data_IF_683856649376
#
_entry.id   IF_683856649376
#
_cell.length_a   1.000
_cell.length_b   1.000
_cell.length_c   1.000
_cell.angle_alpha   90.00
_cell.angle_beta   90.00
_cell.angle_gamma   90.00
#
_symmetry.space_group_name_H-M   'P 1'
#
loop_
_entity.id
_entity.type
_entity.pdbx_description
1 polymer ?
#
# COMPACT_ATOMS: atom_id res chain seq x y z
N UNK A 1 18.40 12.39 -17.40
CA UNK A 1 17.16 11.76 -17.79
C UNK A 1 16.02 11.83 -16.69
N UNK A 2 16.65 10.88 -15.81
CA UNK A 2 15.76 10.66 -14.74
C UNK A 2 15.49 11.89 -13.71
N UNK A 3 16.68 12.52 -13.26
CA UNK A 3 16.49 13.78 -12.44
C UNK A 3 15.49 15.07 -13.60
N UNK A 4 15.39 14.95 -14.53
CA UNK A 4 14.37 16.11 -15.07
C UNK A 4 12.60 15.05 -14.70
N UNK A 5 12.68 14.17 -15.26
CA UNK A 5 11.49 13.48 -14.95
C UNK A 5 10.66 13.38 -13.71
N UNK A 6 11.98 13.14 -12.36
CA UNK A 6 11.69 13.77 -11.26
C UNK A 6 11.06 15.17 -10.68
N UNK A 7 11.66 16.12 -11.16
CA UNK A 7 11.20 17.64 -11.53
C UNK A 7 10.02 17.80 -12.16
N UNK A 8 9.27 17.08 -12.96
CA UNK A 8 8.44 17.08 -14.10
C UNK A 8 7.36 16.52 -13.12
N UNK A 9 7.60 15.59 -12.45
CA UNK A 9 6.51 15.04 -11.50
C UNK A 9 6.47 15.67 -10.22
N UNK A 10 7.28 16.26 -9.66
CA UNK A 10 7.31 16.76 -8.72
C UNK A 10 6.14 18.28 -8.76
N UNK A 11 6.43 18.80 -10.20
CA UNK A 11 5.99 19.64 -10.45
C UNK A 11 4.28 19.45 -10.91
N UNK A 12 4.02 18.11 -10.96
CA UNK A 12 2.54 17.33 -11.48
C UNK A 12 1.96 17.11 -9.80
N UNK A 13 3.01 17.20 -9.29
CA UNK A 13 2.11 16.54 -7.57
C UNK A 13 2.12 18.23 -6.63
N UNK A 14 2.68 19.25 -7.05
CA UNK A 14 2.55 20.53 -6.68
C UNK A 14 1.20 21.12 -7.98
N UNK A 15 0.52 20.40 -8.39
CA UNK A 15 -0.30 20.47 -9.54
C UNK A 15 -0.14 22.15 -10.10
N UNK A 16 1.57 22.02 -11.01
CA UNK A 16 1.77 23.33 -11.71
C UNK A 16 1.73 22.75 -13.18
N UNK A 17 1.34 21.00 -13.27
CA UNK A 17 0.60 20.67 -14.48
C UNK A 17 -0.04 20.05 -14.74
N UNK A 18 -0.63 19.51 -15.35
CA UNK A 18 -1.76 18.28 -15.53
C UNK A 18 -1.17 16.83 -16.17
N UNK A 19 -1.81 15.94 -15.83
CA UNK A 19 -1.35 14.65 -16.11
C UNK A 19 -1.10 14.83 -17.29
N UNK A 20 -2.22 15.29 -18.15
CA UNK A 20 -1.98 15.23 -19.76
C UNK A 20 -0.54 16.05 -20.08
N UNK A 21 -0.37 17.17 -19.82
CA UNK A 21 0.85 17.81 -20.11
C UNK A 21 2.13 17.44 -19.44
N UNK A 22 2.08 16.11 -18.37
CA UNK A 22 2.83 15.65 -17.88
C UNK A 22 3.43 14.37 -19.08
N UNK A 23 2.56 13.43 -19.28
CA UNK A 23 2.38 12.62 -20.05
C UNK A 23 3.45 13.03 -21.66
N UNK A 24 2.96 14.42 -21.98
CA UNK A 24 4.09 14.85 -23.06
C UNK A 24 4.76 15.16 -23.36
N UNK A 25 5.18 15.50 -21.86
CA UNK A 25 6.66 15.71 -21.28
C UNK A 25 7.60 14.20 -21.24
N UNK A 26 7.00 13.18 -21.21
CA UNK A 26 7.74 11.80 -21.02
C UNK A 26 8.59 11.80 -21.71
N UNK A 27 9.71 11.56 -21.27
CA UNK A 27 11.48 10.98 -22.08
C UNK A 27 11.20 9.92 -23.44
N UNK A 28 9.59 9.00 -23.42
CA UNK A 28 9.93 7.61 -24.04
C UNK A 28 8.56 8.35 -25.43
N UNK A 29 8.42 7.33 -26.19
CA UNK A 29 7.29 7.22 -27.13
C UNK A 29 6.09 6.83 -26.77
N UNK A 30 4.89 7.04 -26.98
CA UNK A 30 3.68 6.72 -26.73
C UNK A 30 3.46 5.43 -26.65
N UNK A 31 4.07 4.64 -27.45
CA UNK A 31 3.88 2.85 -27.71
C UNK A 31 4.58 2.27 -26.54
N UNK A 32 5.62 3.34 -25.93
CA UNK A 32 6.64 2.02 -25.18
C UNK A 32 6.66 2.83 -23.96
N UNK A 33 5.98 4.05 -23.27
CA UNK A 33 5.98 4.61 -22.10
C UNK A 33 5.70 3.86 -21.11
N UNK A 34 4.69 2.50 -20.79
CA UNK A 34 4.96 1.79 -20.15
C UNK A 34 5.54 1.25 -19.77
N UNK A 35 6.84 0.26 -21.20
CA UNK A 35 7.68 -0.72 -20.99
C UNK A 35 8.68 -0.15 -20.22
N UNK A 36 9.24 1.55 -21.01
CA UNK A 36 10.04 2.27 -19.97
C UNK A 36 9.98 2.31 -18.92
N UNK A 37 9.06 3.24 -18.30
CA UNK A 37 8.97 3.25 -16.75
C UNK A 37 8.91 2.45 -16.12
N UNK A 38 7.92 1.16 -16.31
CA UNK A 38 8.28 -0.26 -15.06
C UNK A 38 10.42 -0.40 -15.34
N UNK A 39 10.54 -0.79 -16.54
CA UNK A 39 12.13 -0.52 -16.71
C UNK A 39 12.70 0.13 -15.68
N UNK A 40 12.61 1.54 -15.71
CA UNK A 40 13.36 2.22 -14.56
C UNK A 40 12.49 1.76 -12.96
N UNK A 41 11.77 1.63 -12.70
CA UNK A 41 11.42 1.04 -11.50
C UNK A 41 11.83 -0.29 -11.25
N UNK A 42 11.72 -1.08 -11.70
CA UNK A 42 12.35 -2.03 -11.49
C UNK A 42 14.13 -2.12 -11.13
N UNK A 43 14.47 -1.17 -12.00
CA UNK A 43 16.61 -0.96 -11.58
C UNK A 43 16.33 -0.20 -10.36
N UNK A 44 15.51 0.79 -9.54
CA UNK A 44 15.41 1.36 -8.68
C UNK A 44 15.42 0.30 -7.66
N UNK A 45 14.07 -0.69 -7.84
CA UNK A 45 13.76 -1.93 -6.66
C UNK A 45 14.93 -3.10 -6.80
N UNK A 46 15.90 -2.94 -7.73
CA UNK A 46 16.90 -3.86 -8.18
C UNK A 46 18.02 -3.28 -7.07
N UNK A 47 18.41 -1.77 -7.33
CA UNK A 47 19.72 -1.02 -6.62
C UNK A 47 19.40 -1.11 -5.13
N UNK A 48 18.10 -1.25 -4.66
CA UNK A 48 17.29 -1.16 -3.44
C UNK A 48 17.41 0.66 -3.03
N UNK A 49 17.37 1.61 -4.15
CA UNK A 49 17.26 3.27 -3.63
C UNK A 49 16.03 3.58 -2.77
N UNK A 50 16.09 3.62 -1.80
CA UNK A 50 14.93 4.02 -1.06
C UNK A 50 14.59 5.89 -1.25
N UNK A 51 15.70 6.37 -1.50
CA UNK A 51 15.47 7.67 -1.81
C UNK A 51 14.53 7.68 -3.39
N UNK A 52 14.07 6.93 -3.99
CA UNK A 52 13.58 6.84 -5.39
C UNK A 52 12.34 6.20 -5.54
N UNK A 53 11.83 5.49 -4.21
CA UNK A 53 10.81 5.31 -3.95
C UNK A 53 9.22 5.83 -4.23
N UNK A 54 9.64 6.75 -3.61
CA UNK A 54 8.30 7.83 -3.68
C UNK A 54 8.24 8.28 -5.33
N UNK A 55 9.53 8.43 -6.20
CA UNK A 55 9.16 8.83 -7.29
C UNK A 55 8.35 7.53 -8.07
N UNK A 56 9.13 6.35 -7.78
CA UNK A 56 8.08 5.44 -8.65
C UNK A 56 6.90 5.25 -7.89
N UNK A 57 6.47 5.20 -6.97
CA UNK A 57 5.03 4.88 -6.90
C UNK A 57 4.34 6.30 -7.90
N UNK A 58 4.65 7.75 -8.14
CA UNK A 58 3.93 8.48 -8.92
C UNK A 58 4.56 8.03 -10.34
N UNK A 59 5.15 7.40 -10.72
CA UNK A 59 5.30 7.18 -12.14
C UNK A 59 4.95 6.20 -12.37
N UNK A 60 4.73 4.85 -11.50
CA UNK A 60 3.57 4.46 -11.77
C UNK A 60 2.28 4.79 -12.08
N UNK A 61 1.79 5.10 -11.22
CA UNK A 61 0.35 6.19 -11.14
C UNK A 61 0.08 6.70 -12.10
N UNK A 62 1.25 7.45 -12.85
CA UNK A 62 0.74 7.94 -13.52
C UNK A 62 1.03 7.37 -15.51
N UNK A 63 1.66 6.38 -15.35
CA UNK A 63 1.88 5.47 -16.69
C UNK A 63 0.18 4.17 -16.60
N UNK A 64 -0.24 4.44 -15.51
CA UNK A 64 -0.85 2.66 -15.34
C UNK A 64 -2.39 3.16 -15.71
N UNK A 65 -3.07 2.70 -16.20
CA UNK A 65 -4.80 3.02 -16.44
C UNK A 65 -5.64 1.39 -16.28
N UNK A 66 -5.54 0.67 -16.01
CA UNK A 66 -6.04 -0.62 -15.77
C UNK A 66 -5.53 -1.62 -14.52
N UNK A 67 -4.35 -1.05 -13.36
CA UNK A 67 -4.15 -1.59 -12.71
C UNK A 67 -2.40 -2.65 -13.18
N UNK A 68 -1.97 -2.25 -14.38
CA UNK A 68 -1.02 -3.15 -14.94
C UNK A 68 0.23 -2.85 -14.19
N UNK A 69 0.15 -2.23 -13.16
CA UNK A 69 1.74 -2.58 -12.26
C UNK A 69 1.77 -2.72 -11.08
N UNK A 70 0.41 -3.37 -11.00
CA UNK A 70 0.27 -3.83 -9.48
C UNK A 70 0.89 -5.00 -9.11
N UNK A 71 1.93 -5.69 -9.46
CA UNK A 71 2.80 -6.72 -8.93
C UNK A 71 4.25 -5.68 -8.79
N UNK A 72 4.30 -4.44 -9.35
CA UNK A 72 5.72 -3.32 -8.61
C UNK A 72 4.91 -3.06 -7.37
N UNK A 73 3.90 -2.57 -6.88
CA UNK A 73 3.49 -2.14 -5.93
C UNK A 73 3.65 -3.62 -5.16
N UNK A 74 3.28 -4.85 -5.08
CA UNK A 74 3.30 -5.79 -4.65
C UNK A 74 4.87 -6.24 -4.07
N UNK A 75 5.83 -6.32 -4.94
CA UNK A 75 7.46 -6.03 -4.73
C UNK A 75 7.79 -4.87 -3.68
N UNK A 76 7.29 -3.77 -4.09
CA UNK A 76 7.67 -2.84 -3.36
C UNK A 76 7.11 -2.86 -1.88
N UNK A 77 5.88 -3.56 -1.75
CA UNK A 77 5.61 -3.50 -0.35
C UNK A 77 5.89 -4.13 0.57
N UNK A 78 6.43 -5.61 0.18
CA UNK A 78 7.37 -6.36 0.71
C UNK A 78 9.06 -6.05 1.18
N UNK A 79 9.65 -5.40 0.09
CA UNK A 79 10.73 -4.88 0.57
C UNK A 79 11.37 -3.93 1.69
N UNK A 80 12.13 -4.32 2.54
CA UNK A 80 12.25 -3.88 4.14
C UNK A 80 13.18 -2.55 4.02
N UNK A 81 14.08 -2.20 2.89
CA UNK A 81 14.94 -1.06 2.89
C UNK A 81 13.89 0.65 2.18
N UNK A 82 12.92 0.77 2.20
CA UNK A 82 12.17 1.98 1.71
C UNK A 82 11.15 2.20 3.27
N UNK A 83 10.42 3.15 2.98
CA UNK A 83 9.37 3.92 4.39
C UNK A 83 7.94 4.05 3.38
N UNK A 84 8.19 3.81 2.09
CA UNK A 84 7.09 3.90 1.78
C UNK A 84 5.47 2.80 1.74
N UNK A 85 5.43 2.37 3.00
CA UNK A 85 4.45 1.47 2.63
C UNK A 85 3.47 1.77 3.10
N UNK A 86 2.65 3.24 3.62
CA UNK A 86 1.65 3.85 3.86
C UNK A 86 0.90 3.92 2.61
N UNK A 87 1.88 4.63 1.20
CA UNK A 87 1.21 5.09 0.41
C UNK A 87 1.03 3.58 -0.99
N UNK A 88 1.68 3.02 -0.77
CA UNK A 88 1.38 1.35 -1.52
C UNK A 88 0.09 1.28 -0.81
N UNK A 89 0.05 0.48 0.78
CA UNK A 89 -1.10 0.32 1.10
C UNK A 89 -2.36 0.82 0.88
N UNK A 90 -2.57 2.51 0.76
CA UNK A 90 -3.39 3.36 0.50
C UNK A 90 -4.04 3.03 -0.84
N UNK A 91 -2.63 2.58 -1.95
CA UNK A 91 -3.29 2.76 -2.99
C UNK A 91 -3.82 1.43 -3.47
N UNK A 92 -2.88 0.26 -2.71
CA UNK A 92 -3.61 -1.02 -3.24
C UNK A 92 -5.33 -1.45 -2.28
N UNK A 93 -5.43 -0.44 -1.21
CA UNK A 93 -7.03 -0.26 -0.97
C UNK A 93 -7.91 0.20 -1.44
N UNK A 94 -7.20 1.34 -2.60
CA UNK A 94 -8.14 1.90 -3.64
C UNK A 94 -8.23 0.68 -4.79
N UNK A 95 -7.14 -0.06 -5.28
CA UNK A 95 -7.94 -0.66 -6.34
C UNK A 95 -8.41 -2.12 -5.99
N UNK A 96 -8.93 -2.29 -5.10
CA UNK A 96 -9.38 -3.12 -4.26
C UNK A 96 -9.25 -4.55 -4.88
N UNK A 97 -7.94 -4.63 -5.31
CA UNK A 97 -7.95 -5.89 -6.66
C UNK A 97 -7.52 -7.00 -5.94
N UNK A 98 -7.81 -8.28 -6.20
CA UNK A 98 -8.02 -9.62 -5.52
C UNK A 98 -6.56 -10.24 -5.46
N UNK A 99 -5.61 -9.90 -6.29
CA UNK A 99 -4.57 -10.49 -6.56
C UNK A 99 -3.60 -9.76 -4.75
N UNK A 100 -3.45 -8.54 -4.37
CA UNK A 100 -3.09 -8.26 -3.11
C UNK A 100 -3.37 -8.75 -2.12
N UNK A 101 -4.25 -9.71 -1.82
CA UNK A 101 -5.00 -10.46 -0.86
C UNK A 101 -3.25 -11.48 0.43
N UNK A 102 -3.05 -12.04 -0.48
CA UNK A 102 -1.81 -12.86 -0.34
C UNK A 102 -0.75 -12.03 0.61
N UNK A 103 -0.41 -10.47 -0.60
CA UNK A 103 1.01 -10.23 0.04
C UNK A 103 0.36 -8.86 0.93
N UNK A 104 -0.71 -8.37 0.97
CA UNK A 104 -1.00 -7.76 2.39
C UNK A 104 -1.21 -8.64 3.36
N UNK A 105 -1.45 -9.57 3.23
CA UNK A 105 -1.73 -10.88 4.86
C UNK A 105 -0.13 -10.78 4.91
N UNK A 106 0.76 -11.38 4.20
CA UNK A 106 2.27 -11.08 4.13
C UNK A 106 2.66 -10.13 4.73
N UNK A 107 2.65 -8.73 4.35
CA UNK A 107 3.33 -7.30 4.61
C UNK A 107 3.26 -6.90 5.96
N UNK A 108 1.53 -7.48 6.38
CA UNK A 108 1.06 -6.90 8.18
C UNK A 108 1.46 -7.65 9.03
N UNK A 109 2.46 -8.89 8.69
CA UNK A 109 3.07 -9.59 9.75
C UNK A 109 4.60 -9.46 9.50
N UNK A 110 5.13 -8.99 8.71
CA UNK A 110 6.56 -8.35 8.68
C UNK A 110 6.37 -7.16 9.57
N UNK A 111 7.53 -6.91 10.37
CA UNK A 111 8.57 -6.21 10.70
C UNK A 111 8.83 -5.19 10.21
N UNK A 112 8.87 -4.29 10.17
CA UNK A 112 9.75 -3.17 9.34
C UNK A 112 10.50 -1.86 10.15
N UNK A 113 11.96 -2.07 10.10
CA UNK A 113 12.63 -1.02 11.41
C UNK A 113 12.07 0.01 10.87
N UNK A 114 11.76 0.90 9.79
CA UNK A 114 11.63 2.13 9.62
C UNK A 114 9.83 2.64 10.09
N UNK A 115 9.22 1.94 9.98
CA UNK A 115 7.49 1.72 10.96
C UNK A 115 7.76 2.06 12.54
N UNK A 116 9.05 0.96 12.72
CA UNK A 116 8.81 0.81 14.24
C UNK A 116 9.86 2.23 14.92
N UNK A 117 10.44 2.89 13.61
CA UNK A 117 11.30 4.44 13.82
C UNK A 117 10.30 5.29 14.28
N UNK A 118 8.96 5.44 14.13
CA UNK A 118 7.97 6.12 14.66
C UNK A 118 7.20 6.45 15.59
N UNK A 119 6.77 7.35 16.39
CA UNK A 119 5.66 6.83 17.23
C UNK A 119 4.42 5.88 17.15
N UNK A 120 4.38 5.28 16.17
CA UNK A 120 2.61 5.02 16.12
C UNK A 120 3.17 3.30 15.60
N UNK A 121 4.56 3.03 16.04
CA UNK A 121 4.88 1.30 15.06
C UNK A 121 4.35 1.23 13.82
N UNK A 122 4.29 -0.15 13.65
CA UNK A 122 3.88 -1.28 13.07
C UNK A 122 1.91 -1.38 12.83
N UNK A 123 1.79 -0.54 14.31
CA UNK A 123 0.25 -0.82 14.71
C UNK A 123 -0.69 -0.13 13.51
N UNK A 124 -0.21 1.54 13.22
CA UNK A 124 -0.87 1.96 12.17
C UNK A 124 -0.98 1.71 10.51
N UNK A 125 -0.06 0.21 10.52
CA UNK A 125 0.66 -0.26 9.27
C UNK A 125 -0.23 -1.12 9.04
N UNK A 126 -0.97 -1.71 10.22
CA UNK A 126 -1.66 -3.13 10.49
C UNK A 126 -2.76 -2.59 10.53
N UNK A 127 -3.41 -1.21 10.64
CA UNK A 127 -4.93 -1.04 10.86
C UNK A 127 -4.82 -0.91 9.33
N UNK A 128 -4.42 0.12 8.59
CA UNK A 128 -4.31 0.35 7.16
C UNK A 128 -4.45 -1.01 6.46
N UNK A 129 -3.43 -2.39 6.43
CA UNK A 129 -3.78 -3.43 6.04
C UNK A 129 -5.16 -4.05 6.01
N UNK A 130 -5.58 -3.50 7.02
CA UNK A 130 -6.90 -4.35 7.40
C UNK A 130 -7.96 -3.56 7.09
N UNK A 131 -8.00 -2.61 7.06
CA UNK A 131 -8.67 -1.66 5.95
C UNK A 131 -8.57 -1.89 4.48
N UNK A 132 -7.51 -1.95 3.52
CA UNK A 132 -7.59 -2.57 2.40
C UNK A 132 -7.80 -4.40 2.10
N UNK A 133 -8.03 -5.09 3.08
CA UNK A 133 -8.56 -6.35 3.20
C UNK A 133 -10.24 -6.42 3.20
N UNK A 134 -10.21 -5.18 3.85
CA UNK A 134 -12.39 -5.46 3.84
C UNK A 134 -12.57 -4.42 2.77
N UNK A 135 -11.40 -3.47 2.18
CA UNK A 135 -12.29 -3.14 0.72
C UNK A 135 -12.01 -3.71 -0.47
N UNK A 136 -10.97 -4.54 -0.56
CA UNK A 136 -11.27 -5.57 -1.61
C UNK A 136 -12.33 -6.57 -1.14
N UNK A 137 -12.55 -7.22 0.08
CA UNK A 137 -13.89 -7.40 0.38
C UNK A 137 -14.43 -9.25 -0.43
N UNK A 138 -13.36 -9.30 -0.98
CA UNK A 138 -13.75 -10.80 -1.56
C UNK A 138 -13.35 -12.38 -0.21
N UNK A 139 -14.02 -13.15 -0.70
CA UNK A 139 -14.18 -14.28 -0.02
C UNK A 139 -13.20 -14.64 0.47
N UNK A 140 -11.77 -14.45 0.29
CA UNK A 140 -10.36 -15.21 0.41
C UNK A 140 -9.93 -13.56 1.24
N UNK A 141 -10.39 -12.36 0.75
CA UNK A 141 -10.03 -11.19 1.81
C UNK A 141 -10.62 -11.54 3.19
N UNK A 142 -11.89 -11.59 3.06
CA UNK A 142 -12.69 -12.30 4.56
C UNK A 142 -12.25 -13.13 5.15
N UNK A 143 -11.84 -14.17 4.78
CA UNK A 143 -11.09 -15.57 5.13
C UNK A 143 -9.94 -15.00 5.78
N UNK A 144 -9.10 -14.29 5.54
CA UNK A 144 -7.56 -13.77 5.44
C UNK A 144 -7.78 -13.29 7.40
N UNK A 145 -9.10 -12.23 7.28
CA UNK A 145 -9.38 -10.99 8.31
C UNK A 145 -9.71 -12.37 9.39
N UNK A 146 -10.60 -12.95 9.04
CA UNK A 146 -11.02 -14.10 9.87
C UNK A 146 -9.74 -15.07 10.78
N UNK A 147 -8.76 -15.78 9.95
CA UNK A 147 -7.79 -16.37 10.42
C UNK A 147 -6.82 -15.31 11.27
N UNK A 148 -6.50 -14.68 10.92
CA UNK A 148 -5.82 -13.86 11.56
C UNK A 148 -6.81 -13.46 13.05
N UNK A 149 -7.61 -13.07 12.88
CA UNK A 149 -8.49 -12.69 14.41
C UNK A 149 -8.90 -13.91 15.30
N UNK A 150 -8.80 -15.15 14.49
CA UNK A 150 -8.48 -16.17 15.51
C UNK A 150 -7.63 -16.84 16.21
N UNK A 151 -6.51 -16.73 15.04
CA UNK A 151 -5.01 -17.55 15.01
C UNK A 151 -3.85 -16.89 15.17
N UNK A 152 -3.96 -15.54 14.92
CA UNK A 152 -2.63 -14.62 15.51
C UNK A 152 -2.03 -14.42 16.30
N UNK A 153 -1.14 -14.89 16.54
CA UNK A 153 0.02 -14.83 17.87
C UNK A 153 0.54 -13.50 17.97
N UNK A 154 0.34 -12.56 17.08
CA UNK A 154 0.51 -11.13 17.35
C UNK A 154 -0.43 -10.62 17.68
N UNK A 155 -0.32 -9.83 18.96
CA UNK A 155 -2.16 -9.47 20.06
C UNK A 155 -2.47 -8.00 18.75
N UNK A 156 -2.07 -7.07 17.81
CA UNK A 156 -2.32 -6.13 17.50
C UNK A 156 -3.04 -6.67 16.35
N UNK A 157 -2.03 -7.55 15.29
CA UNK A 157 -2.72 -8.20 14.46
C UNK A 157 -4.07 -8.72 14.75
N UNK A 158 -4.14 -9.68 15.93
CA UNK A 158 -5.52 -10.31 16.25
C UNK A 158 -6.49 -9.31 16.97
N UNK A 159 -6.05 -8.13 17.82
CA UNK A 159 -6.99 -7.24 18.11
C UNK A 159 -8.23 -6.38 16.76
N UNK A 160 -6.87 -5.69 16.19
CA UNK A 160 -6.83 -5.46 14.76
C UNK A 160 -8.61 -5.91 14.09
N UNK A 161 -7.77 -7.19 13.30
CA UNK A 161 -8.89 -8.00 12.76
C UNK A 161 -9.81 -8.31 13.17
N UNK A 162 -10.08 -8.24 14.91
CA UNK A 162 -11.22 -8.70 15.47
C UNK A 162 -12.26 -7.35 15.28
N UNK A 163 -11.76 -6.26 15.00
CA UNK A 163 -12.36 -4.86 15.44
C UNK A 163 -12.71 -5.00 13.41
N UNK A 164 -11.88 -5.45 12.56
CA UNK A 164 -12.68 -5.70 11.02
C UNK A 164 -13.41 -5.98 10.98
N UNK A 165 -13.49 -7.55 11.52
CA UNK A 165 -14.89 -8.10 11.41
C UNK A 165 -15.88 -7.79 12.45
N UNK A 166 -15.81 -6.62 13.04
CA UNK A 166 -17.02 -6.04 13.71
C UNK A 166 -17.59 -5.22 13.12
N UNK A 167 -17.03 -4.41 12.07
CA UNK A 167 -17.26 -4.09 11.00
C UNK A 167 -17.60 -4.21 9.60
N UNK A 168 -17.79 -5.59 9.56
CA UNK A 168 -18.62 -6.09 8.17
C UNK A 168 -19.29 -7.11 8.15
N UNK A 169 -19.81 -7.88 10.14
CA UNK A 169 -20.38 -7.99 10.28
C UNK A 169 -20.78 -7.86 11.94
N UNK A 170 -21.65 -6.47 11.70
CA UNK A 170 -22.13 -5.79 12.97
C UNK A 170 -23.40 -6.53 13.35
N UNK A 171 -23.16 -6.68 14.63
CA UNK A 171 -24.12 -7.17 16.21
C UNK A 171 -25.28 -6.33 16.42
N UNK A 172 -26.34 -6.25 16.18
CA UNK A 172 -27.57 -5.39 16.75
C UNK A 172 -27.76 -5.45 17.98
N UNK A 173 -26.55 -6.15 19.06
CA UNK A 173 -26.61 -6.38 20.25
C UNK A 173 -25.34 -5.49 20.74
N UNK A 174 -24.14 -4.49 19.78
CA UNK A 174 -23.21 -3.91 20.10
C UNK A 174 -23.92 -2.39 19.82
N UNK A 175 -24.08 -1.98 21.12
CA UNK A 175 -24.86 -0.28 21.01
C UNK A 175 -22.92 -0.12 21.22
N UNK A 176 -22.64 0.44 20.36
CA UNK A 176 -21.01 1.42 20.76
C UNK A 176 -19.81 0.49 20.51
N UNK A 177 -19.52 0.15 19.76
CA UNK A 177 -17.66 -0.92 19.73
C UNK A 177 -17.00 0.29 20.24
N UNK A 178 -17.23 0.75 22.06
CA UNK A 178 -15.84 1.68 21.98
C UNK A 178 -15.37 0.93 23.09
N UNK A 179 -15.74 -0.55 22.89
CA UNK A 179 -14.98 -1.13 24.48
C UNK A 179 -13.69 -2.37 23.50
N UNK A 180 -13.92 -2.47 22.56
CA UNK A 180 -12.51 -3.36 22.15
C UNK A 180 -11.32 -2.97 22.03
N UNK A 181 -10.66 -3.16 22.67
CA UNK A 181 -9.01 -2.67 22.64
C UNK A 181 -8.87 -2.16 21.50
N UNK A 182 -7.53 -1.29 20.77
CA UNK A 182 -7.38 -0.68 19.69
C UNK A 182 -5.59 -1.05 19.40
N UNK A 183 -5.57 -1.33 18.24
CA UNK A 183 -3.79 -1.21 18.07
C UNK A 183 -2.76 -0.16 19.42
N UNK A 184 -3.39 0.84 19.63
CA UNK A 184 -2.85 1.74 20.16
C UNK A 184 -2.75 1.64 21.65
N UNK A 185 -3.82 0.93 21.91
CA UNK A 185 -3.85 0.58 23.46
C UNK A 185 -2.54 -0.20 23.79
N UNK A 186 -1.59 -0.85 23.12
CA UNK A 186 -0.63 -1.59 23.42
C UNK A 186 0.97 -0.99 23.24
N UNK A 187 0.47 0.38 23.35
CA UNK A 187 1.65 1.03 23.08
C UNK A 187 2.08 1.70 24.44
#
# INVERSE_FOLDING_TARGET
MIEKLKNDIGDYQMRRITREELIKKLPFPKESQYHEGRKIVENIIASKNSKDVNFCIWLLWILEENDEHIDLFHKLLLEPWHSEYNDIIHDLQRREHPSSVPVIKIAMQQKYDSLEAYCTGTGQFINQCGHALRCIGTKEAIDVIKDLAENSEDPIIKVEMIYRLSKIFPTNDLSENEDLPRWYDFD
#
